data_IF_192758256716
#
_entry.id   IF_192758256716
#
_cell.length_a   1.000
_cell.length_b   1.000
_cell.length_c   1.000
_cell.angle_alpha   90.00
_cell.angle_beta   90.00
_cell.angle_gamma   90.00
#
_symmetry.space_group_name_H-M   'P 1'
#
loop_
_entity.id
_entity.type
_entity.pdbx_description
1 polymer ?
#
# COMPACT_ATOMS: atom_id res chain seq x y z
N UNK A 1 -8.57 -18.71 1.68
CA UNK A 1 -9.85 -19.18 2.05
C UNK A 1 -10.69 -17.78 3.06
N UNK A 2 -10.40 -17.27 3.61
CA UNK A 2 -11.23 -16.30 4.87
C UNK A 2 -12.08 -14.72 3.90
N UNK A 3 -10.38 -14.48 3.08
CA UNK A 3 -10.37 -13.56 2.17
C UNK A 3 -11.13 -13.70 1.03
N UNK A 4 -10.59 -14.35 0.44
CA UNK A 4 -11.06 -15.09 -0.86
C UNK A 4 -12.83 -14.97 -0.89
N UNK A 5 -13.09 -15.18 0.31
CA UNK A 5 -14.50 -15.53 0.31
C UNK A 5 -15.43 -13.82 0.11
N UNK A 6 -14.81 -13.08 1.12
CA UNK A 6 -15.18 -11.76 1.34
C UNK A 6 -14.80 -10.57 -0.12
N UNK A 7 -13.90 -11.13 -0.59
CA UNK A 7 -13.52 -11.11 -2.05
C UNK A 7 -14.59 -11.03 -3.24
N UNK A 8 -14.73 -11.79 -3.06
CA UNK A 8 -16.03 -12.66 -4.08
C UNK A 8 -17.49 -12.13 -3.70
N UNK A 9 -17.74 -12.30 -2.36
CA UNK A 9 -19.04 -12.22 -2.47
C UNK A 9 -19.60 -10.52 -1.42
N UNK A 10 -18.37 -9.85 -0.99
CA UNK A 10 -19.28 -8.66 -0.38
C UNK A 10 -18.83 -7.41 -1.45
N UNK A 11 -19.80 -6.86 -1.58
CA UNK A 11 -19.58 -5.57 -2.31
C UNK A 11 -19.31 -4.28 -1.23
N UNK A 12 -18.10 -3.12 -2.25
CA UNK A 12 -17.61 -1.82 -1.10
C UNK A 12 -17.26 -2.12 0.39
N UNK A 13 -16.42 -3.30 0.13
CA UNK A 13 -15.79 -3.25 1.81
C UNK A 13 -14.35 -3.11 1.78
N UNK A 14 -14.19 -2.84 3.18
CA UNK A 14 -12.89 -2.55 3.48
C UNK A 14 -12.50 -3.37 4.63
N UNK A 15 -11.45 -4.20 4.25
CA UNK A 15 -10.92 -5.31 5.10
C UNK A 15 -10.04 -4.74 5.77
N UNK A 16 -10.00 -4.32 7.41
CA UNK A 16 -8.93 -4.34 8.02
C UNK A 16 -8.48 -5.37 8.63
N UNK A 17 -7.25 -6.13 8.34
CA UNK A 17 -5.70 -6.82 8.75
C UNK A 17 -5.44 -6.85 9.95
N UNK A 18 -5.71 -7.06 11.12
CA UNK A 18 -4.56 -7.07 12.36
C UNK A 18 -3.61 -7.41 12.50
N UNK A 19 -2.24 -7.08 12.49
CA UNK A 19 -1.10 -7.95 12.14
C UNK A 19 -0.79 -8.58 14.04
N UNK A 20 -0.36 -9.61 14.02
CA UNK A 20 -0.32 -10.59 15.15
C UNK A 20 0.51 -9.23 16.03
N UNK A 21 0.62 -9.81 16.99
CA UNK A 21 1.82 -9.13 18.10
C UNK A 21 2.63 -9.67 18.45
N UNK A 22 3.65 -8.86 17.75
CA UNK A 22 5.15 -9.33 18.64
C UNK A 22 5.40 -9.75 19.99
N UNK A 23 5.20 -11.32 20.12
CA UNK A 23 4.82 -11.99 21.16
C UNK A 23 5.89 -12.29 22.66
N UNK A 24 7.57 -11.73 22.60
CA UNK A 24 8.68 -11.90 23.45
C UNK A 24 7.84 -11.21 24.47
N UNK A 25 7.54 -9.98 24.34
CA UNK A 25 6.99 -9.07 25.67
C UNK A 25 6.42 -9.51 26.63
N UNK A 26 5.39 -10.42 26.00
CA UNK A 26 4.18 -10.75 27.27
C UNK A 26 5.00 -12.02 27.96
N UNK A 27 5.95 -12.96 27.79
CA UNK A 27 6.47 -12.93 29.09
C UNK A 27 6.80 -12.22 30.53
N UNK A 28 6.67 -11.32 30.28
CA UNK A 28 7.32 -10.31 31.00
C UNK A 28 5.71 -9.90 32.08
N UNK A 29 4.52 -10.24 31.69
CA UNK A 29 3.23 -9.65 31.97
C UNK A 29 3.04 -11.34 33.32
N UNK A 30 3.33 -11.08 34.87
CA UNK A 30 2.51 -11.67 35.79
C UNK A 30 2.10 -11.01 36.42
N UNK A 31 1.30 -11.47 37.17
CA UNK A 31 0.10 -11.41 38.46
C UNK A 31 -0.09 -12.62 39.53
N UNK A 32 -0.38 -12.38 40.38
CA UNK A 32 -0.58 -13.26 41.39
C UNK A 32 -2.17 -14.10 41.40
N UNK A 33 -2.27 -13.73 39.94
CA UNK A 33 -3.77 -14.57 39.79
C UNK A 33 -3.62 -15.82 39.44
N UNK A 34 -4.85 -16.74 40.17
CA UNK A 34 -4.35 -18.35 39.63
C UNK A 34 -4.44 -18.36 37.82
N UNK A 35 -4.87 -17.23 36.91
CA UNK A 35 -5.33 -17.38 35.37
C UNK A 35 -3.93 -17.02 35.24
N UNK A 36 -3.40 -15.85 35.45
CA UNK A 36 -1.68 -15.71 34.93
C UNK A 36 -0.69 -16.95 35.50
N UNK A 37 -0.63 -17.26 36.54
CA UNK A 37 0.58 -18.62 37.31
C UNK A 37 0.36 -19.74 37.00
N UNK A 38 -0.93 -20.16 36.61
CA UNK A 38 -0.96 -21.56 36.28
C UNK A 38 -1.39 -21.58 34.97
N UNK A 39 -2.98 -20.83 34.15
CA UNK A 39 -3.79 -21.21 33.06
C UNK A 39 -2.85 -21.11 31.80
N UNK A 40 -2.23 -19.75 32.16
CA UNK A 40 -1.09 -18.73 31.19
C UNK A 40 -0.22 -20.18 30.48
N UNK A 41 0.01 -20.85 31.36
CA UNK A 41 1.16 -21.89 30.80
C UNK A 41 0.73 -23.19 30.40
N UNK A 42 -0.05 -23.50 30.91
CA UNK A 42 -0.75 -24.36 29.84
C UNK A 42 -1.64 -23.80 28.75
N UNK A 43 -2.11 -22.74 28.15
CA UNK A 43 -2.28 -22.69 26.60
C UNK A 43 -1.21 -22.44 26.12
N UNK A 44 -0.08 -21.84 26.90
CA UNK A 44 0.88 -21.67 25.57
C UNK A 44 2.15 -21.90 26.25
N UNK A 45 2.33 -23.46 26.25
CA UNK A 45 3.42 -24.13 27.15
C UNK A 45 4.61 -23.98 26.42
N UNK A 46 4.56 -23.97 25.09
CA UNK A 46 5.73 -23.86 23.70
C UNK A 46 6.48 -22.46 24.17
N UNK A 47 5.91 -21.61 24.62
CA UNK A 47 6.04 -20.02 24.66
C UNK A 47 6.40 -19.47 25.96
N UNK A 48 5.67 -20.10 26.73
CA UNK A 48 5.84 -19.41 28.37
C UNK A 48 7.02 -20.82 29.31
N UNK A 49 7.13 -21.53 28.76
CA UNK A 49 8.27 -22.74 29.85
C UNK A 49 9.62 -22.34 29.60
N UNK A 50 10.10 -22.02 28.34
CA UNK A 50 11.25 -22.36 27.48
C UNK A 50 12.23 -21.03 28.19
N UNK A 51 13.54 -21.32 28.58
CA UNK A 51 14.39 -20.68 28.92
C UNK A 51 14.59 -19.58 28.00
N UNK A 52 15.24 -18.06 28.50
CA UNK A 52 15.44 -16.73 28.24
C UNK A 52 16.20 -17.12 26.32
N UNK A 53 17.11 -18.22 27.06
CA UNK A 53 18.30 -18.34 25.51
C UNK A 53 17.89 -19.66 24.97
N UNK A 54 17.00 -20.30 24.68
CA UNK A 54 16.10 -21.93 24.85
C UNK A 54 16.58 -21.87 22.88
N UNK A 55 16.79 -23.11 22.56
CA UNK A 55 16.16 -23.39 20.84
C UNK A 55 14.94 -23.09 20.81
N UNK A 56 14.07 -23.64 21.41
CA UNK A 56 12.38 -23.34 21.35
C UNK A 56 12.07 -22.20 21.31
N UNK A 57 12.28 -20.80 22.19
CA UNK A 57 12.21 -19.64 22.11
C UNK A 57 12.48 -18.97 21.00
N UNK A 58 13.73 -19.25 20.37
CA UNK A 58 14.27 -18.51 19.17
C UNK A 58 13.61 -18.86 18.03
N UNK A 59 12.80 -20.14 18.35
CA UNK A 59 12.07 -21.18 17.12
C UNK A 59 10.73 -20.01 17.16
N UNK A 60 9.80 -20.01 18.12
CA UNK A 60 8.49 -19.42 18.43
C UNK A 60 8.67 -18.10 17.86
N UNK A 61 9.94 -17.20 18.67
CA UNK A 61 9.93 -15.75 18.17
C UNK A 61 10.11 -15.68 16.21
N UNK A 62 10.71 -16.61 15.69
CA UNK A 62 11.29 -17.27 14.12
C UNK A 62 9.78 -16.54 13.45
N UNK A 63 8.91 -17.67 14.35
CA UNK A 63 8.00 -18.34 13.40
C UNK A 63 6.97 -16.90 13.89
N UNK A 64 7.03 -16.24 14.94
CA UNK A 64 5.85 -14.87 15.01
C UNK A 64 6.01 -13.98 13.66
N UNK A 65 7.52 -13.84 13.66
CA UNK A 65 7.75 -12.74 12.19
C UNK A 65 7.79 -13.40 11.18
N UNK A 66 7.83 -14.71 11.05
CA UNK A 66 7.88 -15.16 9.31
C UNK A 66 5.74 -15.03 9.27
N UNK A 67 5.50 -14.94 10.37
CA UNK A 67 3.77 -14.73 10.11
C UNK A 67 3.14 -13.34 10.15
N UNK A 68 4.29 -12.34 10.40
CA UNK A 68 3.72 -11.05 10.56
C UNK A 68 4.54 -10.95 9.13
N UNK A 69 5.42 -11.54 8.39
CA UNK A 69 6.13 -11.14 7.07
C UNK A 69 5.06 -11.68 5.97
N UNK A 70 4.59 -13.30 6.44
CA UNK A 70 3.83 -13.27 5.25
C UNK A 70 2.19 -13.00 5.18
N UNK A 71 1.97 -12.48 6.65
CA UNK A 71 0.70 -11.85 6.46
C UNK A 71 0.81 -10.34 5.28
N UNK A 72 1.77 -9.36 5.62
CA UNK A 72 2.21 -8.28 5.25
C UNK A 72 1.76 -8.97 3.38
N UNK A 73 3.14 -9.84 3.08
CA UNK A 73 2.44 -10.38 1.78
C UNK A 73 1.38 -10.80 1.33
N UNK A 74 0.46 -11.48 1.96
CA UNK A 74 -0.61 -11.78 1.56
C UNK A 74 -1.55 -10.43 1.21
N UNK A 75 -1.71 -9.49 2.34
CA UNK A 75 -1.94 -8.42 1.96
C UNK A 75 -2.07 -7.34 0.98
N UNK A 76 -0.36 -7.56 0.54
CA UNK A 76 -0.01 -6.10 -0.42
C UNK A 76 0.65 -7.01 -1.88
N UNK A 77 0.38 -8.57 -2.13
CA UNK A 77 1.42 -9.48 -2.87
C UNK A 77 0.03 -9.27 -4.37
N UNK A 78 -1.24 -8.09 -4.39
CA UNK A 78 -1.88 -8.25 -5.58
C UNK A 78 -3.21 -8.85 -5.97
N UNK A 79 -3.06 -10.21 -4.71
CA UNK A 79 -4.68 -10.73 -5.15
C UNK A 79 -5.66 -10.27 -4.88
N UNK A 80 -6.11 -9.15 -4.59
CA UNK A 80 -7.28 -8.53 -4.14
C UNK A 80 -7.32 -6.83 -4.50
N UNK A 81 -6.66 -6.26 -5.45
CA UNK A 81 -6.34 -5.29 -6.14
C UNK A 81 -7.35 -5.05 -7.39
N UNK A 82 -7.85 -6.42 -7.65
CA UNK A 82 -8.84 -6.02 -9.05
C UNK A 82 -10.06 -5.61 -8.65
N UNK A 83 -10.48 -5.37 -7.98
CA UNK A 83 -11.68 -4.24 -7.53
C UNK A 83 -12.07 -3.13 -7.03
N UNK A 84 -12.36 -1.93 -7.78
CA UNK A 84 -12.43 -0.72 -7.24
C UNK A 84 -13.35 -0.39 -5.87
N UNK A 85 -14.04 -1.86 -5.45
CA UNK A 85 -14.83 -1.24 -4.71
C UNK A 85 -14.74 -1.90 -3.25
N UNK A 86 -13.18 -2.58 -3.20
CA UNK A 86 -12.67 -3.16 -2.39
C UNK A 86 -11.16 -3.15 -1.79
N UNK A 87 -11.05 -3.27 -0.93
CA UNK A 87 -9.86 -2.51 -0.25
C UNK A 87 -9.48 -3.77 0.90
N UNK A 88 -8.30 -4.62 0.88
CA UNK A 88 -7.76 -5.07 1.77
C UNK A 88 -6.40 -4.18 2.64
N UNK A 89 -6.58 -3.61 3.89
CA UNK A 89 -5.43 -2.90 4.53
C UNK A 89 -5.21 -3.75 5.66
N UNK A 90 -3.51 -3.92 5.68
CA UNK A 90 -2.49 -4.22 6.98
C UNK A 90 -2.67 -2.64 8.32
N UNK A 91 -2.86 -3.38 9.56
CA UNK A 91 -3.18 -2.22 10.49
C UNK A 91 -1.74 -3.02 11.38
N UNK A 92 -1.03 -2.51 11.66
CA UNK A 92 1.14 -3.33 11.89
C UNK A 92 0.67 -2.61 13.46
N UNK A 93 -0.34 -2.17 14.13
CA UNK A 93 0.23 -1.40 15.40
C UNK A 93 0.88 -2.34 16.46
N UNK A 94 0.79 -3.45 16.28
CA UNK A 94 1.47 -4.73 16.79
C UNK A 94 2.47 -5.22 16.61
N UNK A 95 3.03 -5.23 15.37
CA UNK A 95 4.32 -5.35 14.73
C UNK A 95 5.24 -5.87 15.77
N UNK A 96 5.52 -4.25 16.63
CA UNK A 96 6.61 -4.46 17.58
C UNK A 96 5.60 -4.04 18.82
N UNK A 97 5.87 -4.79 19.95
CA UNK A 97 5.25 -4.73 21.11
C UNK A 97 5.99 -3.61 22.11
N UNK A 98 4.82 -2.64 22.43
CA UNK A 98 5.89 -1.81 23.70
C UNK A 98 4.99 -2.81 24.85
N UNK A 99 5.53 -3.53 26.07
CA UNK A 99 4.86 -3.54 27.46
C UNK A 99 4.48 -2.28 28.25
N UNK A 100 3.28 -2.36 28.53
CA UNK A 100 2.45 -1.17 29.37
C UNK A 100 3.41 -1.19 30.92
N UNK A 101 4.27 -0.58 31.21
CA UNK A 101 4.54 -0.24 32.63
C UNK A 101 3.78 0.89 33.25
N UNK A 102 3.50 0.34 34.77
CA UNK A 102 2.94 1.00 36.26
C UNK A 102 3.72 2.42 36.39
N UNK A 103 3.24 2.64 37.90
CA UNK A 103 4.28 4.04 37.78
C UNK A 103 5.76 3.68 38.60
N UNK A 104 5.76 2.60 39.27
CA UNK A 104 7.09 2.20 39.53
C UNK A 104 8.12 1.00 38.62
N UNK A 105 7.54 1.36 37.28
CA UNK A 105 8.34 0.92 35.85
C UNK A 105 8.27 -0.54 35.70
N UNK A 106 6.94 -1.32 36.20
CA UNK A 106 6.62 -2.74 36.49
C UNK A 106 5.74 -2.88 34.94
N UNK A 107 5.50 -4.33 34.87
CA UNK A 107 4.28 -4.43 33.40
C UNK A 107 2.84 -4.24 34.43
N UNK A 108 2.12 -3.56 33.69
CA UNK A 108 0.99 -2.78 34.06
C UNK A 108 0.18 -4.20 33.55
N UNK A 109 -0.17 -4.97 34.56
CA UNK A 109 -1.15 -6.00 34.68
C UNK A 109 -2.19 -5.54 34.12
N UNK A 110 -3.08 -4.18 34.17
CA UNK A 110 -4.23 -3.78 34.55
C UNK A 110 -4.86 -3.41 33.39
N UNK A 111 -3.77 -3.87 32.19
CA UNK A 111 -4.06 -3.89 30.56
C UNK A 111 -4.54 -5.15 30.42
N UNK A 112 -4.63 -5.87 30.80
CA UNK A 112 -4.21 -7.84 30.79
C UNK A 112 -5.70 -8.37 31.68
N UNK A 113 -6.58 -9.47 31.55
CA UNK A 113 -7.25 -9.80 32.00
C UNK A 113 -6.83 -11.16 32.89
N UNK A 114 -7.94 -11.43 34.09
CA UNK A 114 -7.12 -12.24 34.68
C UNK A 114 -6.16 -13.54 35.20
N UNK A 115 -6.56 -13.66 33.36
CA UNK A 115 -5.53 -14.58 32.78
C UNK A 115 -4.24 -14.31 32.49
N UNK A 116 -3.56 -13.39 32.50
CA UNK A 116 -2.53 -12.60 31.65
C UNK A 116 -2.60 -12.66 30.13
N UNK A 117 -3.39 -13.25 29.57
CA UNK A 117 -3.54 -13.27 28.19
C UNK A 117 -3.99 -12.31 27.30
N UNK A 118 -5.15 -12.52 27.85
CA UNK A 118 -6.43 -11.21 26.95
C UNK A 118 -6.26 -9.61 27.56
N UNK A 119 -6.15 -9.13 26.50
CA UNK A 119 -6.48 -7.72 26.93
C UNK A 119 -7.93 -7.69 28.07
N UNK A 120 -7.98 -6.54 28.91
CA UNK A 120 -8.98 -6.03 29.40
C UNK A 120 -9.42 -4.99 28.66
N UNK A 121 -10.75 -4.33 29.31
CA UNK A 121 -11.61 -3.02 28.22
C UNK A 121 -10.55 -2.14 28.23
N UNK A 122 -9.53 -1.96 29.25
CA UNK A 122 -8.68 -0.50 29.13
C UNK A 122 -7.43 -0.99 27.86
N UNK A 123 -7.12 -2.41 28.02
CA UNK A 123 -6.03 -3.07 26.82
C UNK A 123 -7.09 -2.58 25.23
N UNK A 124 -8.31 -3.20 24.98
CA UNK A 124 -8.99 -2.89 24.39
C UNK A 124 -9.12 -1.45 23.60
N UNK A 125 -9.37 -0.44 25.12
CA UNK A 125 -9.65 0.86 24.37
C UNK A 125 -8.41 1.22 23.30
N UNK A 126 -6.84 1.20 24.58
CA UNK A 126 -5.84 1.91 23.61
C UNK A 126 -5.88 1.12 22.25
N UNK A 127 -6.16 -0.07 22.06
CA UNK A 127 -5.90 -1.13 20.88
C UNK A 127 -7.04 -0.34 19.92
N UNK A 128 -7.57 0.17 20.45
CA UNK A 128 -8.84 0.64 19.53
C UNK A 128 -8.27 1.83 18.65
N UNK A 129 -8.00 2.49 19.82
CA UNK A 129 -6.96 3.97 19.23
C UNK A 129 -6.22 3.93 18.08
N UNK A 130 -5.23 2.87 18.58
CA UNK A 130 -4.29 2.37 17.58
C UNK A 130 -4.73 1.91 16.28
N UNK A 131 -5.55 1.29 16.55
CA UNK A 131 -6.53 1.00 14.60
C UNK A 131 -7.05 1.95 14.23
N UNK A 132 -7.89 3.13 15.37
CA UNK A 132 -8.31 4.32 14.18
C UNK A 132 -7.49 5.59 13.88
N UNK A 133 -5.92 5.49 14.60
CA UNK A 133 -4.51 6.08 14.21
C UNK A 133 -4.34 5.48 12.84
N UNK A 134 -4.07 4.49 13.18
CA UNK A 134 -3.63 3.29 11.40
C UNK A 134 -4.25 3.61 10.34
N UNK A 135 -5.72 4.00 10.48
CA UNK A 135 -6.51 3.91 9.26
C UNK A 135 -6.33 5.26 8.79
N UNK A 136 -6.00 6.23 9.28
CA UNK A 136 -5.28 7.29 9.25
C UNK A 136 -4.02 7.77 9.01
N UNK A 137 -3.15 7.01 8.18
CA UNK A 137 -1.95 7.10 8.27
C UNK A 137 -1.75 6.13 6.64
N UNK A 138 -0.77 6.46 5.84
CA UNK A 138 -0.65 5.53 4.68
C UNK A 138 -0.04 4.76 4.61
N UNK A 139 -0.43 3.57 3.98
CA UNK A 139 -0.05 2.91 3.82
C UNK A 139 2.34 2.62 3.29
N UNK A 140 2.68 2.38 4.24
CA UNK A 140 4.02 2.44 3.95
C UNK A 140 4.34 3.38 5.30
N UNK A 141 3.36 4.08 5.78
CA UNK A 141 3.83 4.92 6.84
C UNK A 141 3.06 4.78 8.32
N UNK A 142 2.44 3.38 7.74
CA UNK A 142 1.19 3.18 9.32
C UNK A 142 2.34 2.83 11.02
N UNK A 143 1.96 3.37 11.82
CA UNK A 143 2.66 3.17 13.05
C UNK A 143 2.43 1.52 13.45
N UNK A 144 3.97 0.91 13.93
CA UNK A 144 3.84 -0.56 14.16
C UNK A 144 3.78 -0.85 15.39
N UNK A 145 3.70 -0.20 16.16
CA UNK A 145 3.46 -0.51 17.68
C UNK A 145 2.50 0.55 18.36
N UNK A 146 1.66 0.01 19.45
CA UNK A 146 0.96 0.49 20.32
C UNK A 146 1.65 1.07 21.73
N UNK A 147 0.87 2.20 21.81
CA UNK A 147 1.55 3.09 22.87
C UNK A 147 0.24 3.32 24.15
N UNK A 148 0.19 2.35 24.82
CA UNK A 148 -0.57 2.26 26.05
C UNK A 148 -0.33 3.14 27.37
N UNK A 149 -1.78 4.28 27.07
CA UNK A 149 -1.26 5.37 27.96
C UNK A 149 -2.50 5.48 28.35
N UNK A 150 -4.07 5.14 27.46
CA UNK A 150 -5.22 5.19 27.73
C UNK A 150 -5.40 6.77 27.28
N UNK A 151 -4.84 7.44 26.95
CA UNK A 151 -4.90 8.96 26.72
C UNK A 151 -5.55 9.29 25.75
N UNK A 152 -6.76 10.29 26.10
CA UNK A 152 -7.91 10.16 24.87
C UNK A 152 -7.29 11.17 23.90
N UNK A 153 -6.58 11.95 24.35
CA UNK A 153 -5.76 13.36 23.11
C UNK A 153 -5.46 12.34 21.90
N UNK A 154 -5.03 11.11 22.23
CA UNK A 154 -4.15 10.86 21.19
C UNK A 154 -5.04 10.26 19.80
N UNK A 155 -5.66 10.45 20.09
CA UNK A 155 -6.52 10.36 18.44
C UNK A 155 -6.43 11.40 17.42
N UNK A 156 -6.60 10.57 16.36
CA UNK A 156 -5.99 11.44 15.27
C UNK A 156 -7.47 12.08 14.27
N UNK A 157 -7.82 13.16 14.14
CA UNK A 157 -8.58 13.64 12.97
C UNK A 157 -8.01 13.59 11.90
N UNK A 158 -8.77 13.03 10.54
CA UNK A 158 -8.94 13.50 9.53
C UNK A 158 -8.53 15.07 8.83
N UNK A 159 -8.00 15.49 8.35
CA UNK A 159 -7.87 16.84 8.00
C UNK A 159 -8.24 17.22 6.11
N UNK A 160 -8.34 18.40 5.90
CA UNK A 160 -8.90 18.97 4.66
C UNK A 160 -8.19 18.02 3.78
N UNK A 161 -6.75 17.61 3.70
CA UNK A 161 -5.98 17.57 2.74
C UNK A 161 -6.06 15.84 3.08
N UNK A 162 -6.43 15.05 3.46
CA UNK A 162 -6.49 13.97 4.05
C UNK A 162 -7.86 13.76 4.77
N UNK A 163 -9.13 13.41 3.95
CA UNK A 163 -10.31 13.22 4.45
C UNK A 163 -10.46 12.32 4.81
N UNK A 164 -10.42 10.97 3.73
CA UNK A 164 -10.52 9.56 4.01
C UNK A 164 -9.51 8.47 4.49
N UNK A 165 -9.83 7.55 4.80
CA UNK A 165 -8.92 6.32 5.51
C UNK A 165 -8.18 5.85 4.36
N UNK A 166 -7.05 5.65 4.63
CA UNK A 166 -6.07 5.02 3.61
C UNK A 166 -6.35 3.94 3.45
N UNK A 167 -5.57 3.43 2.21
CA UNK A 167 -5.53 2.33 1.63
C UNK A 167 -4.48 2.42 0.75
N UNK A 168 -4.40 0.96 -0.25
CA UNK A 168 -3.41 1.23 -1.49
C UNK A 168 -3.36 2.35 -2.52
N UNK A 169 -5.06 2.65 -2.72
CA UNK A 169 -5.01 3.41 -3.72
C UNK A 169 -4.86 4.84 -3.73
N UNK A 170 -4.87 4.99 -2.37
CA UNK A 170 -4.72 6.52 -1.74
C UNK A 170 -3.64 6.80 -0.74
N UNK A 171 -2.65 5.69 -0.96
CA UNK A 171 -1.55 5.73 -0.40
C UNK A 171 0.00 6.60 -1.09
N UNK A 172 -0.28 6.01 -1.97
CA UNK A 172 0.73 6.46 -3.00
C UNK A 172 0.43 7.71 -4.09
N UNK A 173 1.28 9.00 -4.65
CA UNK A 173 1.10 9.59 -5.41
C UNK A 173 0.69 8.78 -6.63
N UNK A 174 -0.17 9.20 -7.34
CA UNK A 174 -0.55 8.89 -8.44
C UNK A 174 0.80 9.29 -9.29
N UNK A 175 1.41 7.93 -9.40
CA UNK A 175 2.17 8.78 -10.94
C UNK A 175 1.75 8.58 -11.93
N UNK A 176 0.95 9.22 -12.53
CA UNK A 176 0.31 9.86 -13.58
C UNK A 176 1.21 9.98 -14.57
N UNK A 177 1.55 8.49 -14.95
CA UNK A 177 2.58 8.05 -16.52
C UNK A 177 1.80 9.34 -17.66
N UNK A 178 1.60 10.45 -17.46
CA UNK A 178 1.05 11.20 -18.20
C UNK A 178 2.70 11.35 -19.38
N UNK A 179 3.41 10.62 -19.08
CA UNK A 179 4.50 10.73 -20.32
C UNK A 179 3.71 9.49 -21.58
N UNK A 180 3.61 10.41 -22.39
CA UNK A 180 3.32 10.07 -23.48
C UNK A 180 4.15 9.40 -24.22
N UNK A 181 3.50 8.28 -24.19
CA UNK A 181 5.19 7.12 -25.12
C UNK A 181 5.95 7.48 -25.87
N UNK A 182 6.92 7.52 -25.72
CA UNK A 182 7.88 8.26 -26.30
C UNK A 182 7.72 7.26 -28.31
N UNK A 183 7.21 6.24 -28.24
CA UNK A 183 7.15 5.93 -29.51
C UNK A 183 5.59 6.81 -30.65
N UNK A 184 4.65 7.10 -29.81
CA UNK A 184 3.78 8.15 -29.73
C UNK A 184 4.40 9.16 -30.86
N UNK A 185 5.09 10.73 -29.84
CA UNK A 185 5.89 11.41 -30.47
C UNK A 185 6.62 11.21 -31.68
N UNK A 186 7.54 9.89 -31.79
CA UNK A 186 8.39 9.64 -32.68
C UNK A 186 7.40 9.59 -33.99
N UNK A 187 6.58 9.17 -33.78
CA UNK A 187 5.10 8.60 -34.93
C UNK A 187 4.75 10.03 -35.02
N UNK A 188 4.06 10.85 -34.55
CA UNK A 188 3.62 11.57 -35.10
C UNK A 188 4.65 12.74 -36.10
N UNK A 189 6.03 12.79 -35.11
CA UNK A 189 7.03 13.39 -35.77
C UNK A 189 6.84 12.97 -37.23
N UNK A 190 7.57 11.50 -37.53
CA UNK A 190 7.33 10.79 -38.86
C UNK A 190 6.13 10.92 -39.76
N UNK A 191 5.08 10.98 -39.56
CA UNK A 191 3.65 11.18 -40.07
C UNK A 191 3.81 12.62 -40.23
N UNK A 192 4.09 14.13 -39.61
CA UNK A 192 4.21 14.90 -40.18
C UNK A 192 5.44 15.39 -41.04
N UNK A 193 6.90 14.79 -40.90
CA UNK A 193 7.58 14.63 -41.82
C UNK A 193 6.85 13.88 -43.21
N UNK A 194 6.73 13.03 -43.01
CA UNK A 194 5.92 12.47 -44.48
C UNK A 194 5.28 13.31 -45.27
N UNK A 195 3.73 14.02 -44.90
CA UNK A 195 3.03 15.03 -45.31
C UNK A 195 3.49 16.09 -45.70
N UNK A 196 4.77 16.83 -44.90
CA UNK A 196 5.95 17.30 -45.70
C UNK A 196 6.28 17.38 -46.82
N UNK A 197 6.88 16.42 -47.09
CA UNK A 197 7.31 15.58 -47.94
C UNK A 197 6.74 15.77 -49.47
N UNK A 198 5.11 15.39 -49.26
CA UNK A 198 4.40 14.94 -50.15
C UNK A 198 3.51 16.56 -50.71
N UNK A 199 3.48 17.33 -49.39
CA UNK A 199 3.81 18.54 -50.26
C UNK A 199 4.25 19.16 -50.53
N UNK A 200 5.34 19.58 -50.31
CA UNK A 200 6.44 19.95 -51.30
C UNK A 200 6.52 19.29 -52.52
N UNK A 201 6.86 17.78 -52.92
CA UNK A 201 7.04 17.44 -53.92
C UNK A 201 5.63 17.28 -54.99
N UNK A 202 4.52 17.63 -54.09
CA UNK A 202 3.50 18.34 -54.91
C UNK A 202 3.41 19.24 -55.48
N UNK A 203 3.64 20.17 -54.98
CA UNK A 203 4.42 21.66 -55.31
C UNK A 203 5.03 22.29 -56.19
N UNK A 204 6.37 21.24 -55.91
CA UNK A 204 7.25 21.27 -57.04
C UNK A 204 6.97 20.13 -58.54
N UNK A 205 6.50 19.27 -58.45
CA UNK A 205 5.48 18.60 -59.60
C UNK A 205 4.76 20.06 -60.61
N UNK A 206 4.19 20.14 -59.36
CA UNK A 206 2.69 21.26 -60.26
C UNK A 206 3.73 22.54 -60.33
N UNK A 207 4.78 23.53 -59.95
CA UNK A 207 5.06 24.12 -61.07
C UNK A 207 6.23 23.61 -61.61
N UNK A 208 6.52 22.17 -61.79
CA UNK A 208 7.56 21.81 -62.88
C UNK A 208 6.89 22.07 -64.40
N UNK A 209 5.46 20.93 -63.68
CA UNK A 209 4.35 21.11 -65.00
C UNK A 209 4.06 22.39 -65.21
N UNK A 210 3.84 23.56 -65.02
CA UNK A 210 3.22 24.77 -65.16
C UNK A 210 4.47 25.50 -65.87
N UNK A 211 5.95 25.31 -65.37
CA UNK A 211 7.12 25.78 -66.09
C UNK A 211 7.06 25.30 -67.64
N UNK A 212 7.34 24.06 -67.80
CA UNK A 212 7.43 22.79 -69.05
C UNK A 212 6.00 23.65 -69.99
N UNK A 213 4.91 23.58 -69.61
CA UNK A 213 3.74 24.25 -70.20
C UNK A 213 4.22 25.32 -70.68
N UNK A 214 4.45 26.58 -70.08
CA UNK A 214 4.87 27.63 -70.91
C UNK A 214 6.33 27.55 -71.76
N UNK A 215 7.27 26.93 -71.63
CA UNK A 215 7.96 26.55 -72.10
C UNK A 215 7.80 26.02 -73.91
N UNK A 216 6.21 24.98 -73.69
CA UNK A 216 5.92 24.33 -74.92
C UNK A 216 5.53 25.51 -75.58
N UNK A 217 4.40 26.50 -74.96
CA UNK A 217 3.77 27.70 -75.63
C UNK A 217 4.70 28.46 -76.19
N UNK A 218 5.81 28.73 -75.37
CA UNK A 218 6.69 29.71 -76.22
C UNK A 218 7.41 29.02 -77.00
N UNK A 219 7.87 28.04 -77.69
CA UNK A 219 8.12 27.16 -78.07
C UNK A 219 7.09 27.24 -79.21
N UNK A 220 6.00 27.16 -79.86
CA UNK A 220 4.90 27.14 -80.85
C UNK A 220 4.94 28.34 -81.07
N UNK A 221 5.12 29.86 -80.24
CA UNK A 221 5.35 30.94 -81.00
C UNK A 221 6.75 31.50 -81.18
N UNK A 222 7.57 31.01 -81.29
CA UNK A 222 8.88 31.25 -82.05
C UNK A 222 8.85 30.63 -83.57
N UNK A 223 8.20 29.71 -83.78
CA UNK A 223 8.35 28.54 -85.36
C UNK A 223 7.21 29.82 -86.13
N UNK A 224 6.82 30.90 -86.32
CA UNK A 224 6.27 31.93 -87.02
C UNK A 224 6.73 32.98 -87.42
N UNK A 225 7.79 33.15 -87.81
CA UNK A 225 8.55 34.33 -88.19
C UNK A 225 10.03 33.87 -88.42
N UNK A 226 10.13 33.39 -89.98
CA UNK A 226 10.99 33.74 -90.47
C UNK A 226 10.52 33.75 -91.80
N UNK A 227 10.50 34.46 -92.70
CA UNK A 227 10.67 34.60 -94.20
C UNK A 227 11.58 35.95 -94.36
#
# INVERSE_FOLDING_TARGET
MSLDILYKEVPRAIVNILEILEIEGLRRIKSDSLGCNLIQKQVCPCFLLPGEDSPELAEIKRINRDVQIETEKLVYGGNYDGREDFAVVLQPFFKNTIVPLDTDGRPDSTYFSKDCFHFSERGHADMATALWNNMLEPVGEKQTYNNFTNARNNLKCPTEEHPYIFTKGNSFPTTTSDCVPAWLAAVLAIVGLLIGWVITWTVFFCRDKTSKRKMMTSSLGIKETTF
#
